data_IF_324618164611
#
_entry.id   IF_324618164611
#
_cell.length_a   1.000
_cell.length_b   1.000
_cell.length_c   1.000
_cell.angle_alpha   90.00
_cell.angle_beta   90.00
_cell.angle_gamma   90.00
#
_symmetry.space_group_name_H-M   'P 1'
#
loop_
_entity.id
_entity.type
_entity.pdbx_description
1 polymer ?
#
# COMPACT_ATOMS: atom_id res chain seq x y z
N UNK A 1 -14.26 34.01 -1.28
CA UNK A 1 -12.73 32.57 -2.03
C UNK A 1 -13.29 31.29 -2.25
N UNK A 2 -12.70 31.14 -3.31
CA UNK A 2 -12.99 29.77 -4.37
C UNK A 2 -11.91 29.24 -3.36
N UNK A 3 -11.93 27.50 -2.66
CA UNK A 3 -11.13 26.88 -1.98
C UNK A 3 -10.43 26.39 -3.26
N UNK A 4 -9.12 26.90 -3.11
CA UNK A 4 -8.00 26.02 -4.23
C UNK A 4 -8.16 24.42 -3.62
N UNK A 5 -8.84 23.91 -4.92
CA UNK A 5 -8.94 22.65 -4.61
C UNK A 5 -7.30 22.11 -4.53
N UNK A 6 -6.69 21.88 -3.88
CA UNK A 6 -5.17 21.12 -3.96
C UNK A 6 -5.24 20.03 -4.75
N UNK A 7 -4.74 19.92 -5.97
CA UNK A 7 -4.54 18.98 -6.53
C UNK A 7 -4.00 17.95 -6.34
N UNK A 8 -4.78 16.79 -5.91
CA UNK A 8 -4.25 15.46 -4.98
C UNK A 8 -2.46 15.44 -5.71
N UNK A 9 -1.83 14.96 -4.69
CA UNK A 9 -0.49 14.50 -5.11
C UNK A 9 -0.57 13.10 -6.62
N UNK A 10 0.42 13.45 -7.33
CA UNK A 10 0.71 11.73 -8.05
C UNK A 10 0.68 10.56 -6.85
N UNK A 11 0.72 10.49 -6.12
CA UNK A 11 0.52 9.52 -5.00
C UNK A 11 -0.56 8.73 -4.13
N UNK A 12 -1.61 10.00 -4.32
CA UNK A 12 -2.76 9.94 -4.40
C UNK A 12 -3.63 9.02 -5.25
N UNK A 13 -3.44 9.83 -6.22
CA UNK A 13 -3.96 9.59 -7.69
C UNK A 13 -3.44 8.04 -7.99
N UNK A 14 -2.31 7.74 -8.10
CA UNK A 14 -2.15 6.44 -8.14
C UNK A 14 -2.98 5.48 -7.00
N UNK A 15 -2.69 5.90 -5.98
CA UNK A 15 -3.77 5.17 -4.79
C UNK A 15 -5.18 4.83 -5.41
N UNK A 16 -6.08 5.86 -5.55
CA UNK A 16 -7.29 6.24 -6.09
C UNK A 16 -7.53 5.38 -7.46
N UNK A 17 -6.64 5.38 -8.22
CA UNK A 17 -6.82 3.78 -9.79
C UNK A 17 -6.84 2.78 -8.98
N UNK A 18 -5.56 2.40 -8.40
CA UNK A 18 -5.44 0.85 -7.60
C UNK A 18 -6.74 0.60 -6.69
N UNK A 19 -7.18 1.49 -5.37
CA UNK A 19 -8.35 1.33 -5.05
C UNK A 19 -9.54 1.01 -6.05
N UNK A 20 -9.92 1.55 -7.40
CA UNK A 20 -10.94 1.57 -7.91
C UNK A 20 -10.25 -0.08 -8.51
N UNK A 21 -9.28 -0.58 -9.10
CA UNK A 21 -9.09 -1.85 -10.12
C UNK A 21 -9.64 -3.05 -8.78
N UNK A 22 -9.70 -2.76 -7.32
CA UNK A 22 -10.17 -3.94 -6.52
C UNK A 22 -11.30 -3.70 -6.16
N UNK A 23 -12.15 -2.54 -6.31
CA UNK A 23 -13.64 -2.72 -6.39
C UNK A 23 -14.39 -3.30 -7.93
N UNK A 24 -13.25 -2.86 -8.85
CA UNK A 24 -13.48 -3.45 -10.08
C UNK A 24 -13.80 -5.10 -10.26
N UNK A 25 -12.31 -5.85 -9.52
CA UNK A 25 -12.32 -7.20 -9.45
C UNK A 25 -13.26 -7.49 -8.15
N UNK A 26 -14.44 -7.09 -7.63
CA UNK A 26 -15.72 -6.99 -6.58
C UNK A 26 -14.66 -7.71 -4.91
N UNK A 27 -13.50 -7.23 -4.73
CA UNK A 27 -12.61 -6.96 -3.72
C UNK A 27 -12.72 -5.70 -3.21
N UNK A 28 -12.86 -5.82 -1.71
CA UNK A 28 -12.84 -4.70 -1.16
C UNK A 28 -11.14 -4.25 -0.88
N UNK A 29 -11.34 -2.34 -1.19
CA UNK A 29 -9.93 -2.16 -1.39
C UNK A 29 -9.41 -1.80 0.30
N UNK A 30 -9.90 -2.04 1.31
CA UNK A 30 -9.27 -2.59 2.33
C UNK A 30 -8.40 -3.41 3.02
N UNK A 31 -8.87 -4.67 2.26
CA UNK A 31 -8.20 -6.17 2.30
C UNK A 31 -6.78 -5.59 1.52
N UNK A 32 -6.70 -5.16 0.58
CA UNK A 32 -5.81 -5.01 -0.38
C UNK A 32 -4.24 -3.75 0.02
N UNK A 33 -4.80 -3.06 0.67
CA UNK A 33 -3.83 -1.73 1.56
C UNK A 33 -4.16 -1.67 2.93
N UNK A 34 -2.95 -1.61 3.71
CA UNK A 34 -3.37 -1.74 5.47
C UNK A 34 -2.47 -0.89 5.05
N UNK A 35 -3.08 0.63 6.10
CA UNK A 35 -2.08 1.54 6.52
C UNK A 35 -1.78 1.15 7.94
N UNK A 36 -0.71 2.00 8.51
CA UNK A 36 -0.35 1.75 9.98
C UNK A 36 0.65 3.38 10.41
N UNK A 37 0.39 3.64 11.44
CA UNK A 37 1.66 4.49 11.88
C UNK A 37 2.71 4.11 12.61
N UNK A 38 3.68 4.54 12.75
CA UNK A 38 4.92 4.07 13.32
C UNK A 38 5.17 3.64 14.81
N UNK A 39 4.08 4.30 15.41
CA UNK A 39 3.50 3.97 16.88
C UNK A 39 2.56 2.70 17.18
N UNK A 40 2.00 2.12 15.94
CA UNK A 40 0.99 0.88 16.11
C UNK A 40 1.90 -0.43 16.43
N UNK A 41 2.18 -0.61 17.67
CA UNK A 41 2.59 -1.54 19.12
C UNK A 41 1.93 -2.64 18.19
N UNK A 42 1.82 -3.95 17.31
CA UNK A 42 1.51 -4.91 17.21
C UNK A 42 0.63 -5.07 15.77
N UNK A 43 1.16 -3.82 14.87
CA UNK A 43 0.44 -3.71 13.55
C UNK A 43 0.85 -5.28 12.72
N UNK A 44 2.03 -5.68 12.83
CA UNK A 44 2.49 -7.31 12.53
C UNK A 44 1.74 -8.22 12.54
N UNK A 45 0.22 -7.70 14.18
CA UNK A 45 -0.30 -9.41 13.99
C UNK A 45 -1.50 -9.24 13.15
N UNK A 46 -1.57 -8.31 12.32
CA UNK A 46 -2.86 -7.77 11.48
C UNK A 46 -2.60 -8.34 10.24
N UNK A 47 -0.81 -8.58 10.22
CA UNK A 47 -0.53 -9.13 8.51
C UNK A 47 -0.79 -10.77 8.52
N UNK A 48 -0.92 -11.52 9.85
CA UNK A 48 -1.43 -13.20 9.84
C UNK A 48 -2.77 -13.38 8.62
N UNK A 49 -3.66 -12.03 8.64
CA UNK A 49 -5.18 -12.66 7.87
C UNK A 49 -4.65 -12.47 6.89
N UNK A 50 -3.64 -11.68 6.26
CA UNK A 50 -3.22 -10.73 4.38
C UNK A 50 -2.70 -12.02 3.86
N UNK A 51 -3.89 -12.17 3.05
CA UNK A 51 -3.02 -13.15 1.69
C UNK A 51 -2.14 -12.78 0.60
N UNK A 52 -2.32 -10.95 0.51
CA UNK A 52 -1.85 -10.61 -0.39
C UNK A 52 -2.13 -8.95 0.36
N UNK A 53 -0.83 -8.09 0.11
CA UNK A 53 -1.58 -6.81 0.82
C UNK A 53 -0.25 -6.10 0.76
N UNK A 54 -0.52 -4.13 0.39
CA UNK A 54 0.79 -3.62 1.08
C UNK A 54 0.50 -2.82 2.07
N UNK A 55 1.70 -2.84 3.03
CA UNK A 55 1.36 -1.67 4.09
C UNK A 55 2.17 -0.87 4.03
N UNK A 56 1.71 0.69 4.68
CA UNK A 56 2.18 1.54 4.29
C UNK A 56 2.28 2.14 5.98
N UNK A 57 3.77 2.79 6.26
CA UNK A 57 4.05 3.17 7.50
C UNK A 57 4.52 4.62 7.43
N UNK A 58 3.71 5.73 7.87
CA UNK A 58 3.26 7.51 8.61
C UNK A 58 4.13 7.58 9.36
N UNK A 59 5.16 8.38 9.45
CA UNK A 59 6.18 9.01 10.57
C UNK A 59 5.19 10.04 11.50
N UNK A 60 4.56 9.70 13.15
CA UNK A 60 4.12 10.05 13.95
C UNK A 60 3.83 11.77 13.71
N UNK A 61 4.67 12.02 13.31
CA UNK A 61 4.65 13.67 13.53
C UNK A 61 5.47 14.50 12.00
N UNK A 62 4.75 13.66 10.90
CA UNK A 62 5.00 14.25 9.78
C UNK A 62 4.17 15.20 8.96
N UNK A 63 4.66 16.35 8.66
CA UNK A 63 3.92 16.88 7.53
C UNK A 63 3.57 16.19 6.16
N UNK A 64 2.43 16.78 5.53
CA UNK A 64 2.21 15.95 4.24
C UNK A 64 3.18 16.27 3.31
N UNK A 65 4.21 16.92 3.13
CA UNK A 65 5.67 16.98 2.07
C UNK A 65 6.69 15.67 2.82
N UNK A 66 6.42 15.21 3.97
CA UNK A 66 7.34 14.41 4.66
C UNK A 66 7.91 12.72 3.58
N UNK A 67 8.43 11.97 3.72
CA UNK A 67 8.54 10.44 2.90
C UNK A 67 7.95 9.82 4.28
N UNK A 68 7.26 8.90 3.78
CA UNK A 68 6.94 7.61 4.53
C UNK A 68 7.92 7.19 4.82
N UNK A 69 7.93 6.26 6.57
CA UNK A 69 8.56 5.92 7.28
C UNK A 69 8.82 4.25 6.62
N UNK A 70 8.24 3.65 5.96
CA UNK A 70 8.15 2.29 5.21
C UNK A 70 6.73 2.29 4.63
N UNK A 71 7.18 2.01 3.50
CA UNK A 71 6.56 0.76 2.42
C UNK A 71 6.67 -0.72 2.63
N UNK A 72 5.96 -1.83 2.57
CA UNK A 72 6.23 -3.16 1.75
C UNK A 72 5.03 -3.77 1.58
N UNK A 73 5.53 -4.99 1.20
CA UNK A 73 4.46 -5.70 0.30
C UNK A 73 4.05 -7.31 1.42
N UNK A 74 3.33 -7.50 1.73
CA UNK A 74 2.86 -8.84 2.36
C UNK A 74 2.10 -10.10 1.55
N UNK A 75 2.46 -11.06 1.88
CA UNK A 75 2.17 -11.99 0.86
C UNK A 75 2.19 -13.08 1.78
N UNK A 76 0.89 -13.72 2.45
CA UNK A 76 0.55 -15.29 3.00
C UNK A 76 1.18 -14.45 4.85
N UNK A 77 0.68 -13.31 4.95
CA UNK A 77 0.99 -12.54 6.49
C UNK A 77 2.55 -12.49 6.81
N UNK A 78 3.39 -13.01 5.66
CA UNK A 78 4.63 -12.33 5.88
C UNK A 78 5.13 -10.92 5.00
N UNK A 79 5.95 -10.00 5.55
CA UNK A 79 6.68 -9.17 4.65
C UNK A 79 7.86 -9.59 3.96
N UNK A 80 7.27 -9.56 2.66
CA UNK A 80 8.11 -9.97 1.52
C UNK A 80 9.01 -9.02 1.03
N UNK A 81 8.75 -7.88 1.16
CA UNK A 81 9.61 -6.46 0.73
C UNK A 81 9.55 -5.81 1.67
N UNK A 82 10.38 -4.55 2.26
CA UNK A 82 10.34 -3.78 2.98
C UNK A 82 11.50 -2.52 2.57
N UNK A 83 10.67 -1.45 3.55
CA UNK A 83 11.92 -0.37 3.20
C UNK A 83 11.75 0.32 2.06
N UNK A 84 10.45 0.09 1.09
CA UNK A 84 9.94 0.64 -0.14
C UNK A 84 9.89 2.33 0.17
N UNK A 85 10.79 3.57 -0.43
CA UNK A 85 10.05 4.53 0.57
C UNK A 85 9.69 5.70 -1.21
N UNK A 86 8.86 4.88 -1.99
CA UNK A 86 8.43 5.27 -3.00
C UNK A 86 7.02 4.61 -3.17
N UNK A 87 5.87 4.56 -3.08
CA UNK A 87 4.89 4.42 -3.29
C UNK A 87 4.47 3.76 -4.64
N UNK A 88 4.84 4.34 -5.60
CA UNK A 88 4.84 4.00 -6.95
C UNK A 88 5.67 2.64 -7.26
N UNK A 89 6.92 2.82 -6.82
CA UNK A 89 7.90 1.65 -6.73
C UNK A 89 6.74 0.04 -6.30
N UNK A 90 6.32 0.30 -5.03
CA UNK A 90 5.68 -0.93 -4.61
C UNK A 90 4.85 -1.26 -5.10
N UNK A 91 3.82 -0.78 -5.37
CA UNK A 91 3.08 -0.99 -6.36
C UNK A 91 3.26 -1.77 -7.91
N UNK A 92 4.50 -1.22 -8.41
CA UNK A 92 5.02 -2.08 -9.45
C UNK A 92 5.51 -3.58 -9.22
N UNK A 93 6.24 -3.22 -7.94
CA UNK A 93 6.94 -4.36 -7.57
C UNK A 93 5.23 -5.29 -7.03
N UNK A 94 4.56 -5.07 -6.38
CA UNK A 94 3.63 -5.92 -6.15
C UNK A 94 2.96 -6.45 -7.57
N UNK A 95 2.50 -5.61 -8.44
CA UNK A 95 1.78 -6.06 -9.73
C UNK A 95 2.81 -7.17 -10.69
N UNK A 96 4.29 -7.19 -10.60
CA UNK A 96 5.08 -8.09 -10.65
C UNK A 96 5.19 -8.84 -9.80
N UNK A 97 5.03 -9.33 -8.91
CA UNK A 97 5.36 -10.58 -7.85
C UNK A 97 4.00 -11.36 -8.26
N UNK A 98 2.52 -10.82 -8.56
CA UNK A 98 1.44 -11.27 -8.75
C UNK A 98 2.01 -11.36 -10.32
N UNK A 99 2.02 -11.27 -11.47
CA UNK A 99 2.47 -11.78 -12.27
C UNK A 99 3.61 -12.89 -12.60
N UNK A 100 4.59 -12.81 -11.72
CA UNK A 100 5.49 -14.23 -11.42
C UNK A 100 5.05 -15.32 -10.83
N UNK A 101 3.72 -15.33 -9.58
CA UNK A 101 2.80 -15.67 -9.15
C UNK A 101 2.20 -16.59 -10.20
N UNK A 102 1.37 -15.90 -11.27
CA UNK A 102 0.16 -16.33 -12.14
C UNK A 102 1.65 -17.14 -12.98
N UNK A 103 2.40 -17.03 -13.44
CA UNK A 103 3.55 -17.80 -14.15
C UNK A 103 4.17 -19.32 -13.71
N UNK A 104 4.05 -19.24 -12.43
CA UNK A 104 4.17 -20.40 -11.53
C UNK A 104 3.19 -21.51 -11.85
N UNK A 105 2.06 -21.27 -11.90
CA UNK A 105 0.87 -21.79 -11.94
C UNK A 105 0.43 -22.43 -13.39
N UNK A 106 1.61 -22.01 -14.45
CA UNK A 106 1.36 -22.57 -15.81
C UNK A 106 2.54 -23.95 -16.61
#
# INVERSE_FOLDING_TARGET
MVALEEKPNIETRLLCILKALCVYLNEDPEDLVKTYMDADVGAEKEFEKVVLGVYIVEHQHADASDSLEDFGIIIDGIAVLQDLKHIPTGWALLLGLIYCLDQRFR
#
